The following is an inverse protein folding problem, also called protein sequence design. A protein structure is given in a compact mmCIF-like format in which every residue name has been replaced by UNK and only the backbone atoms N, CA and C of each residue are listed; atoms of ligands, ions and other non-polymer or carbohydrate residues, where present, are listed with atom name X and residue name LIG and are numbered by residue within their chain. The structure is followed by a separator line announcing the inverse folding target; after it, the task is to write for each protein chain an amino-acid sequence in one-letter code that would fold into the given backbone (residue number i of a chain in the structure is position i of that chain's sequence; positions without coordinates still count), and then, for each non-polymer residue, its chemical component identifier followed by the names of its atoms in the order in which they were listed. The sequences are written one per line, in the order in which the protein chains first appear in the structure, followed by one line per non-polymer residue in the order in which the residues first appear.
data_IF_305029500912
#
_entry.id   IF_305029500912
#
_cell.length_a   1.000
_cell.length_b   1.000
_cell.length_c   1.000
_cell.angle_alpha   90.00
_cell.angle_beta   90.00
_cell.angle_gamma   90.00
#
_symmetry.space_group_name_H-M   'P 1'
#
loop_
_entity.id
_entity.type
_entity.pdbx_description
1 polymer ?
#
# COMPACT_ATOMS: atom_id res chain seq x y z
N UNK A 1 -3.93 -7.08 -28.42
CA UNK A 1 -4.42 -6.76 -27.13
C UNK A 1 -3.23 -6.87 -26.21
N UNK A 2 -2.84 -5.50 -25.83
CA UNK A 2 -1.93 -5.36 -24.53
C UNK A 2 -2.54 -5.93 -23.48
N UNK A 3 -2.39 -6.88 -22.62
CA UNK A 3 -3.00 -7.01 -21.57
C UNK A 3 -2.50 -5.60 -20.62
N UNK A 4 -3.37 -5.30 -20.18
CA UNK A 4 -3.12 -4.23 -18.86
C UNK A 4 -2.92 -5.20 -17.54
N UNK A 5 -1.91 -5.09 -16.88
CA UNK A 5 -1.26 -5.88 -15.82
C UNK A 5 -1.99 -5.22 -14.20
N UNK A 6 -2.88 -5.90 -13.84
CA UNK A 6 -2.81 -5.14 -12.54
C UNK A 6 -1.86 -5.09 -11.80
N UNK A 7 -1.34 -4.13 -11.17
CA UNK A 7 -0.01 -4.27 -10.59
C UNK A 7 0.09 -3.29 -8.97
N UNK A 8 0.82 -3.67 -8.27
CA UNK A 8 0.93 -2.99 -7.15
C UNK A 8 2.58 -2.43 -6.72
N UNK A 9 3.26 -1.20 -7.10
CA UNK A 9 4.19 -0.61 -7.32
C UNK A 9 4.66 -0.23 -5.32
N UNK A 10 5.78 -0.58 -5.17
CA UNK A 10 5.94 -0.57 -3.97
C UNK A 10 7.44 0.32 -3.82
N UNK A 11 7.52 1.64 -2.97
CA UNK A 11 8.97 2.54 -3.34
C UNK A 11 8.32 2.94 -1.73
N UNK A 12 9.79 2.19 -1.06
CA UNK A 12 9.84 3.16 0.57
C UNK A 12 8.53 2.66 1.25
N UNK A 13 7.67 4.08 2.15
CA UNK A 13 7.00 3.93 2.65
C UNK A 13 5.38 3.77 1.63
N UNK A 14 5.97 4.55 0.18
CA UNK A 14 4.49 4.45 -0.56
C UNK A 14 3.99 3.61 -1.54
N UNK A 15 3.25 3.51 -1.78
CA UNK A 15 2.51 2.57 -2.96
C UNK A 15 1.62 2.81 -3.79
N UNK A 16 2.12 2.57 -5.11
CA UNK A 16 0.78 2.94 -5.93
C UNK A 16 -0.12 1.63 -6.47
N UNK A 17 -1.26 1.61 -7.03
CA UNK A 17 -2.32 0.75 -6.86
C UNK A 17 -2.42 0.78 -8.83
N UNK A 18 -1.48 0.10 -9.80
CA UNK A 18 -1.98 0.18 -11.36
C UNK A 18 -3.53 -0.81 -11.40
N UNK A 19 -4.17 -0.31 -12.05
CA UNK A 19 -5.62 -1.49 -12.54
C UNK A 19 -6.37 -0.58 -13.36
N UNK A 20 -6.79 -1.59 -14.70
CA UNK A 20 -7.18 -1.31 -15.65
C UNK A 20 -7.12 -0.41 -16.84
N UNK A 21 -5.13 0.28 -16.67
CA UNK A 21 -4.68 1.16 -17.85
C UNK A 21 -4.60 2.59 -16.58
N UNK A 22 -4.87 2.56 -15.81
CA UNK A 22 -4.63 3.83 -14.55
C UNK A 22 -3.78 3.61 -13.18
N UNK A 23 -3.13 4.70 -13.04
CA UNK A 23 -2.48 4.38 -11.94
C UNK A 23 -3.19 5.30 -10.72
N UNK A 24 -3.11 4.79 -9.67
CA UNK A 24 -3.44 5.43 -8.30
C UNK A 24 -2.82 5.69 -7.09
N UNK A 25 -2.22 6.60 -6.83
CA UNK A 25 -1.54 6.57 -5.28
C UNK A 25 -0.84 8.13 -5.76
N UNK A 26 0.23 8.60 -5.17
CA UNK A 26 0.66 7.51 -3.85
C UNK A 26 -0.28 7.38 -2.87
N UNK A 27 -0.29 5.98 -2.33
CA UNK A 27 -0.50 5.84 -1.03
C UNK A 27 0.60 5.84 -0.40
N UNK A 28 0.39 6.29 1.04
CA UNK A 28 1.79 6.24 2.15
C UNK A 28 0.99 5.69 3.39
N UNK A 29 2.12 5.47 4.27
CA UNK A 29 2.09 5.50 5.74
C UNK A 29 2.84 5.92 6.42
N UNK A 30 2.49 6.44 7.81
CA UNK A 30 3.48 6.99 8.23
C UNK A 30 3.17 6.57 9.95
N UNK A 31 3.71 6.95 10.77
CA UNK A 31 3.84 7.24 12.33
C UNK A 31 2.77 8.01 12.61
N UNK A 32 1.80 7.81 13.52
CA UNK A 32 1.41 8.97 13.64
C UNK A 32 2.37 9.97 14.69
N UNK A 33 2.04 11.29 15.11
CA UNK A 33 2.47 12.26 16.14
C UNK A 33 3.18 12.00 17.08
N UNK A 34 1.93 11.12 17.82
CA UNK A 34 1.76 10.83 18.83
C UNK A 34 2.39 9.24 18.97
N UNK A 35 2.94 8.66 18.30
CA UNK A 35 3.23 7.49 17.82
C UNK A 35 2.58 6.16 18.04
N UNK A 36 1.36 6.45 18.63
CA UNK A 36 0.16 5.59 18.72
C UNK A 36 -0.57 4.68 17.77
N UNK A 37 0.10 5.07 16.43
CA UNK A 37 -0.93 4.26 14.82
C UNK A 37 0.00 4.42 14.29
N UNK A 38 -0.57 4.16 12.79
CA UNK A 38 0.05 4.72 11.77
C UNK A 38 -1.04 5.06 10.89
N UNK A 39 -0.75 6.57 10.52
CA UNK A 39 -1.73 7.58 9.38
C UNK A 39 -1.20 6.90 8.14
N UNK A 40 -2.79 6.52 7.31
CA UNK A 40 -2.83 6.40 6.21
C UNK A 40 -3.16 7.26 5.16
N UNK A 41 -2.19 7.48 4.12
CA UNK A 41 -2.70 9.05 3.32
C UNK A 41 -2.94 8.60 2.00
N UNK A 42 -3.72 9.39 1.19
CA UNK A 42 -3.81 9.08 -0.56
C UNK A 42 -3.73 10.37 -0.92
N UNK A 43 -2.59 10.40 -1.65
CA UNK A 43 -2.10 12.02 -2.44
C UNK A 43 -1.84 12.87 -1.17
N UNK A 44 -0.88 12.71 -0.33
CA UNK A 44 -0.99 13.36 0.84
C UNK A 44 -2.41 14.06 1.50
N UNK A 45 -3.53 13.36 1.52
CA UNK A 45 -4.92 13.69 2.29
C UNK A 45 -4.83 12.18 3.53
N UNK A 46 -5.06 12.36 4.37
CA UNK A 46 -5.69 11.18 5.41
C UNK A 46 -6.89 10.59 4.73
N UNK A 47 -6.98 9.57 5.20
CA UNK A 47 -7.92 8.64 4.91
C UNK A 47 -7.98 8.00 5.13
N UNK A 48 -7.25 7.34 6.52
CA UNK A 48 -7.28 6.26 7.33
C UNK A 48 -6.11 6.36 8.84
N UNK A 49 -6.34 5.03 9.29
CA UNK A 49 -5.41 5.41 10.90
C UNK A 49 -5.42 3.80 11.37
N UNK A 50 -4.24 3.15 11.59
CA UNK A 50 -4.00 1.63 12.17
C UNK A 50 -3.40 1.85 13.37
N UNK A 51 -4.61 1.63 14.74
CA UNK A 51 -4.31 1.76 16.04
C UNK A 51 -3.55 1.00 16.48
N UNK A 52 -4.18 -0.16 15.91
CA UNK A 52 -3.98 -1.87 16.48
C UNK A 52 -4.31 -2.77 15.20
N UNK A 53 -4.00 -3.87 15.66
CA UNK A 53 -3.65 -5.18 14.72
C UNK A 53 -5.59 -5.23 14.79
N UNK A 54 -6.42 -4.74 15.55
CA UNK A 54 -7.72 -4.93 15.47
C UNK A 54 -8.60 -3.52 15.70
N UNK A 55 -7.68 -2.71 15.60
CA UNK A 55 -8.42 -1.17 15.19
C UNK A 55 -8.08 -0.16 14.25
N UNK A 56 -8.56 -0.53 12.95
CA UNK A 56 -8.14 -0.06 11.79
C UNK A 56 -9.38 1.09 11.23
N UNK A 57 -9.24 2.07 10.99
CA UNK A 57 -10.31 3.16 10.54
C UNK A 57 -9.83 3.55 9.34
N UNK A 58 -10.55 3.23 8.07
CA UNK A 58 -10.32 3.86 6.64
C UNK A 58 -11.41 4.06 5.96
N UNK A 59 -11.04 5.19 5.19
CA UNK A 59 -12.58 5.82 4.70
C UNK A 59 -12.03 6.49 3.52
N UNK A 60 -12.42 5.84 2.19
CA UNK A 60 -11.70 6.05 0.53
C UNK A 60 -12.56 6.98 0.27
N UNK A 61 -13.99 6.65 0.64
CA UNK A 61 -14.64 6.97 0.22
C UNK A 61 -15.30 8.62 -0.20
N UNK A 62 -14.32 9.58 -0.10
CA UNK A 62 -14.05 10.78 -0.70
C UNK A 62 -13.40 10.95 -1.52
N UNK A 63 -12.53 10.04 -1.85
CA UNK A 63 -11.63 10.29 -3.26
C UNK A 63 -12.22 9.40 -4.39
N UNK A 64 -13.61 8.76 -4.37
CA UNK A 64 -13.96 8.07 -5.87
C UNK A 64 -13.39 7.67 -6.56
N UNK A 65 -12.28 6.07 -5.40
CA UNK A 65 -11.98 6.03 -6.39
C UNK A 65 -12.65 4.50 -6.80
N UNK A 66 -12.09 3.36 -7.78
CA UNK A 66 -13.03 2.14 -7.94
C UNK A 66 -12.75 1.04 -6.70
N UNK A 67 -13.72 0.66 -6.13
CA UNK A 67 -13.89 -0.15 -4.88
C UNK A 67 -12.62 -1.36 -5.16
N UNK A 68 -12.04 -1.49 -6.12
CA UNK A 68 -10.85 -3.14 -5.94
C UNK A 68 -9.72 -1.84 -5.66
N UNK A 69 -9.59 -0.85 -6.02
CA UNK A 69 -8.60 0.06 -5.75
C UNK A 69 -8.39 -0.16 -4.34
N UNK A 70 -9.24 0.92 -3.82
CA UNK A 70 -9.59 0.95 -1.94
C UNK A 70 -9.25 -0.34 -1.69
N UNK A 71 -10.05 -1.65 -1.77
CA UNK A 71 -9.64 -2.75 -0.96
C UNK A 71 -8.07 -3.09 -0.91
N UNK A 72 -7.67 -3.20 -2.66
CA UNK A 72 -6.09 -3.56 -2.73
C UNK A 72 -5.53 -2.08 -2.12
N UNK A 73 -5.88 -1.03 -1.81
CA UNK A 73 -4.84 -0.38 -1.39
C UNK A 73 -5.02 -0.59 0.62
N UNK A 74 -6.04 -1.33 0.86
CA UNK A 74 -6.41 -1.30 2.22
C UNK A 74 -5.69 -2.26 2.80
N UNK A 75 -5.34 -3.56 1.85
CA UNK A 75 -4.87 -4.96 2.21
C UNK A 75 -2.93 -4.56 1.83
N UNK A 76 -3.00 -3.74 0.98
CA UNK A 76 -1.18 -3.10 0.96
C UNK A 76 -0.88 -2.61 2.14
N UNK A 77 -1.69 -1.48 2.55
CA UNK A 77 -1.45 -0.85 4.13
C UNK A 77 -1.02 -1.57 4.86
N UNK A 78 -2.28 -2.28 5.54
CA UNK A 78 -2.35 -2.80 6.61
C UNK A 78 -1.36 -4.02 6.56
N UNK A 79 -0.94 -4.58 5.48
CA UNK A 79 0.19 -5.90 5.77
C UNK A 79 1.17 -5.22 5.74
N UNK A 80 1.63 -3.86 4.93
CA UNK A 80 2.91 -3.87 5.21
C UNK A 80 2.88 -2.77 6.67
N UNK A 81 2.13 -2.21 7.24
CA UNK A 81 2.05 -1.74 8.49
C UNK A 81 2.57 -2.77 9.71
N UNK A 82 1.38 -3.72 9.58
CA UNK A 82 1.80 -4.90 10.57
C UNK A 82 3.30 -5.38 10.31
N UNK A 83 3.48 -5.67 9.07
CA UNK A 83 5.13 -6.69 8.97
C UNK A 83 6.02 -5.62 9.09
N UNK A 84 6.28 -4.12 8.96
CA UNK A 84 7.12 -3.49 9.51
C UNK A 84 6.88 -3.74 11.19
N UNK A 85 5.87 -3.21 11.66
CA UNK A 85 5.45 -3.95 13.42
C UNK A 85 6.27 -4.96 14.11
N UNK A 86 6.02 -6.18 12.92
CA UNK A 86 6.31 -7.06 13.28
C UNK A 86 7.44 -7.69 13.35
N UNK A 87 8.57 -6.43 12.51
CA UNK A 87 9.88 -6.43 12.13
C UNK A 87 10.28 -7.26 11.44
N UNK A 88 9.36 -7.81 9.99
CA UNK A 88 9.51 -8.57 8.68
C UNK A 88 10.28 -7.53 7.80
N UNK A 89 11.39 -8.48 7.13
CA UNK A 89 11.97 -8.22 6.11
C UNK A 89 11.00 -7.88 5.23
N UNK A 90 11.44 -7.16 3.84
CA UNK A 90 10.80 -6.64 2.56
C UNK A 90 10.35 -7.65 2.13
N UNK A 91 11.18 -8.75 2.37
CA UNK A 91 10.61 -10.16 1.09
C UNK A 91 9.38 -10.81 2.09
N UNK A 92 9.27 -10.74 3.10
CA UNK A 92 8.52 -11.48 4.17
C UNK A 92 7.22 -10.58 3.80
N UNK A 93 7.15 -9.03 4.03
CA UNK A 93 6.52 -8.19 3.68
C UNK A 93 5.40 -8.33 2.57
N UNK A 94 6.40 -8.67 1.12
CA UNK A 94 6.02 -8.95 0.14
C UNK A 94 4.98 -10.34 0.02
N UNK A 95 5.85 -11.62 0.80
CA UNK A 95 5.23 -12.82 0.75
C UNK A 95 3.64 -12.25 1.17
N UNK A 96 3.54 -11.98 2.50
CA UNK A 96 2.53 -11.83 3.24
C UNK A 96 1.25 -11.05 2.40
N UNK A 97 1.78 -10.33 1.83
CA UNK A 97 1.05 -9.31 0.75
C UNK A 97 0.41 -10.20 -0.24
N UNK A 98 1.00 -10.62 -1.26
CA UNK A 98 0.29 -12.03 -2.27
C UNK A 98 -0.52 -12.87 -1.38
N UNK A 99 0.18 -13.52 -0.24
CA UNK A 99 -0.93 -14.26 0.18
C UNK A 99 -2.11 -13.43 0.65
N UNK A 100 -2.40 -12.91 1.18
CA UNK A 100 -3.78 -11.70 1.76
C UNK A 100 -4.28 -11.34 0.50
N UNK A 101 -3.42 -10.96 -0.99
CA UNK A 101 -4.61 -10.52 -1.81
C UNK A 101 -5.16 -11.93 -2.59
N UNK A 102 -4.39 -13.16 -2.27
CA UNK A 102 -4.84 -14.30 -2.77
C UNK A 102 -5.76 -14.67 -1.95
N UNK A 103 -6.17 -14.52 -0.74
CA UNK A 103 -6.94 -14.84 0.17
C UNK A 103 -8.09 -14.11 0.39
N UNK A 104 -8.32 -12.78 -0.24
CA UNK A 104 -9.30 -11.41 -0.81
C UNK A 104 -9.77 -11.73 -2.29
N UNK A 105 -9.49 -12.56 -3.17
CA UNK A 105 -9.57 -12.44 -4.51
C UNK A 105 -9.49 -11.56 -5.17
N UNK A 106 -7.72 -10.92 -4.99
CA UNK A 106 -6.93 -10.12 -5.85
C UNK A 106 -5.85 -10.95 -5.76
N UNK A 107 -5.48 -12.19 -6.04
CA UNK A 107 -4.07 -12.44 -6.90
C UNK A 107 -4.00 -12.45 -7.98
N UNK A 108 -4.51 -11.72 -8.60
CA UNK A 108 -4.12 -11.49 -10.32
C UNK A 108 -3.24 -10.04 -10.37
N UNK A 109 -3.12 -9.26 -8.82
CA UNK A 109 -2.48 -8.44 -8.63
C UNK A 109 -0.84 -9.07 -8.66
N UNK A 110 -0.03 -7.93 -9.59
CA UNK A 110 1.86 -8.22 -9.24
C UNK A 110 2.00 -7.05 -8.10
N UNK A 111 2.86 -7.43 -7.59
CA UNK A 111 3.86 -6.92 -6.68
C UNK A 111 5.60 -6.40 -7.07
N UNK A 112 5.40 -5.14 -7.38
CA UNK A 112 6.55 -4.62 -8.13
C UNK A 112 7.70 -3.43 -7.54
N UNK A 113 8.54 -3.91 -7.08
CA UNK A 113 9.69 -3.04 -6.27
C UNK A 113 9.93 -2.02 -7.12
N UNK A 114 10.08 -0.32 -7.16
CA UNK A 114 10.80 0.60 -7.51
C UNK A 114 12.12 0.00 -7.27
N UNK A 115 13.46 0.02 -8.10
CA UNK A 115 14.45 0.06 -7.91
C UNK A 115 14.67 1.48 -6.40
N UNK A 116 16.14 1.56 -5.29
CA UNK A 116 15.57 2.70 -4.83
C UNK A 116 16.56 3.19 -4.85
N UNK A 117 15.77 4.73 -5.15
CA UNK A 117 16.65 5.92 -6.12
C UNK A 117 17.58 6.33 -5.35
N UNK A 118 18.22 6.14 -6.70
CA UNK A 118 19.99 6.38 -6.41
C UNK A 118 19.75 8.03 -5.37
N UNK A 119 20.41 8.11 -3.98
CA UNK A 119 20.22 9.40 -3.92
C UNK A 119 21.06 10.47 -4.69
N UNK A 120 20.83 11.40 -5.70
CA UNK A 120 21.63 11.87 -6.28
C UNK A 120 22.54 12.38 -5.93
N UNK A 121 24.07 12.21 -6.49
CA UNK A 121 25.10 12.56 -6.02
C UNK A 121 24.89 14.22 -6.58
N UNK A 122 24.68 14.84 -5.34
CA UNK A 122 25.16 16.45 -5.58
C UNK A 122 26.26 17.11 -5.05
N UNK A 123 27.28 16.55 -6.50
CA UNK A 123 28.71 17.16 -6.24
C UNK A 123 28.85 17.60 -7.45
#
# INVERSE_FOLDING_TARGET
MTAFTDEILLEDTAFWVASRGRCFGPFDYEWSRDLRGVELTYQGTKFGEICSAEEIFADLSPFRLPMSVCRVAVITAGTLAAGIADGQSFEERVRRLLESLQAFGYGRYQVRNSPPRRRGSQH
#
